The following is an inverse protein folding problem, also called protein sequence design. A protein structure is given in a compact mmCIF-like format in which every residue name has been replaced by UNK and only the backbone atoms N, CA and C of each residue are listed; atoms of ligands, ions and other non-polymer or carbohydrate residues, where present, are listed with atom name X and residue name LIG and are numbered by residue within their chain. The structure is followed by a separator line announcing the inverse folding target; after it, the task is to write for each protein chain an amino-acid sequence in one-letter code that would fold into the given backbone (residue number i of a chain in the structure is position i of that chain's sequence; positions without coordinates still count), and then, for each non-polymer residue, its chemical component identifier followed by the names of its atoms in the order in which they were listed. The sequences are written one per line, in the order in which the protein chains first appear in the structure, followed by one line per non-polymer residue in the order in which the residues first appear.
data_IF_800746466712
#
_entry.id   IF_800746466712
#
_cell.length_a   1.000
_cell.length_b   1.000
_cell.length_c   1.000
_cell.angle_alpha   90.00
_cell.angle_beta   90.00
_cell.angle_gamma   90.00
#
_symmetry.space_group_name_H-M   'P 1'
#
loop_
_entity.id
_entity.type
_entity.pdbx_description
1 polymer ?
2 non-polymer ?
3 non-polymer ?
4 water ?
#
# COMPACT_ATOMS: atom_id res chain seq x y z
N UNK A 5 -25.40 -3.51 2.35
CA UNK A 5 -25.29 -4.71 3.24
C UNK A 5 -26.02 -5.88 2.57
N UNK A 6 -25.52 -7.10 2.79
CA UNK A 6 -26.20 -8.37 2.47
C UNK A 6 -25.70 -9.01 1.20
N UNK A 7 -24.69 -8.40 0.54
CA UNK A 7 -24.23 -8.76 -0.83
C UNK A 7 -22.71 -8.70 -0.93
N UNK A 8 -22.17 -9.65 -1.66
CA UNK A 8 -20.80 -9.62 -2.19
C UNK A 8 -20.89 -9.42 -3.69
N UNK A 9 -20.27 -8.39 -4.22
CA UNK A 9 -20.21 -8.13 -5.66
C UNK A 9 -18.77 -8.34 -6.09
N UNK A 10 -18.52 -9.44 -6.79
CA UNK A 10 -17.15 -9.91 -7.16
C UNK A 10 -17.09 -10.15 -8.68
N UNK A 11 -16.29 -9.34 -9.38
CA UNK A 11 -15.98 -9.50 -10.81
C UNK A 11 -16.93 -8.69 -11.70
N UNK A 12 -17.98 -8.13 -11.11
CA UNK A 12 -19.14 -7.59 -11.84
C UNK A 12 -20.38 -8.43 -11.61
N UNK A 13 -20.23 -9.57 -10.91
CA UNK A 13 -21.33 -10.48 -10.51
C UNK A 13 -21.68 -10.26 -9.03
N UNK A 14 -22.96 -10.02 -8.74
CA UNK A 14 -23.47 -9.78 -7.36
C UNK A 14 -24.11 -11.06 -6.82
N UNK A 15 -23.76 -11.42 -5.58
CA UNK A 15 -24.31 -12.57 -4.81
C UNK A 15 -24.92 -12.05 -3.52
N UNK A 16 -26.09 -12.58 -3.15
CA UNK A 16 -26.69 -12.43 -1.80
C UNK A 16 -25.82 -13.23 -0.82
N UNK A 17 -25.56 -12.68 0.39
CA UNK A 17 -24.62 -13.26 1.38
C UNK A 17 -24.95 -12.80 2.80
N UNK A 18 -24.60 -13.63 3.80
CA UNK A 18 -24.51 -13.25 5.23
C UNK A 18 -23.19 -13.76 5.82
N UNK A 19 -22.78 -13.22 6.96
CA UNK A 19 -21.47 -13.50 7.61
C UNK A 19 -21.25 -15.03 7.74
N UNK A 20 -22.31 -15.80 7.96
CA UNK A 20 -22.20 -17.26 8.25
C UNK A 20 -21.82 -18.00 6.98
N UNK A 21 -22.03 -17.38 5.82
CA UNK A 21 -21.63 -17.89 4.49
C UNK A 21 -20.12 -17.84 4.32
N UNK A 22 -19.42 -17.25 5.28
CA UNK A 22 -17.96 -17.10 5.21
C UNK A 22 -17.31 -18.01 6.23
N UNK A 23 -16.20 -18.60 5.82
CA UNK A 23 -15.36 -19.52 6.59
C UNK A 23 -14.04 -18.80 6.87
N UNK A 24 -13.66 -18.73 8.13
CA UNK A 24 -12.48 -18.04 8.64
C UNK A 24 -11.26 -18.90 8.38
N UNK A 25 -10.31 -18.40 7.59
CA UNK A 25 -9.02 -19.08 7.32
C UNK A 25 -7.89 -18.44 8.14
N UNK A 26 -8.23 -17.48 9.01
CA UNK A 26 -7.30 -16.92 10.02
C UNK A 26 -6.82 -15.51 9.67
N UNK A 27 -6.18 -14.86 10.64
CA UNK A 27 -5.72 -13.46 10.60
C UNK A 27 -4.64 -13.32 9.53
N UNK A 28 -4.61 -12.18 8.85
CA UNK A 28 -3.56 -11.83 7.87
C UNK A 28 -2.41 -11.08 8.57
N UNK A 29 -2.70 -9.97 9.28
CA UNK A 29 -1.70 -9.07 9.90
C UNK A 29 -2.12 -7.60 9.80
N UNK A 35 -6.90 -6.06 12.03
CA UNK A 35 -7.75 -7.25 12.28
C UNK A 35 -8.38 -7.73 10.96
N UNK A 36 -7.57 -7.86 9.88
CA UNK A 36 -8.02 -8.36 8.54
C UNK A 36 -7.92 -9.90 8.49
N UNK A 37 -9.05 -10.58 8.29
CA UNK A 37 -9.16 -12.05 8.15
C UNK A 37 -9.03 -12.44 6.70
N UNK A 38 -8.42 -13.57 6.43
CA UNK A 38 -8.60 -14.30 5.15
C UNK A 38 -9.85 -15.17 5.30
N UNK A 39 -10.88 -14.93 4.49
CA UNK A 39 -12.14 -15.70 4.56
C UNK A 39 -12.52 -16.24 3.19
N UNK A 40 -13.18 -17.39 3.19
CA UNK A 40 -13.68 -18.09 2.00
C UNK A 40 -15.19 -17.95 1.99
N UNK A 41 -15.73 -17.45 0.90
CA UNK A 41 -17.16 -17.39 0.61
C UNK A 41 -17.64 -18.77 0.16
N UNK A 42 -18.33 -19.49 1.02
CA UNK A 42 -18.54 -20.96 0.90
C UNK A 42 -19.36 -21.22 -0.37
N UNK A 43 -20.20 -20.26 -0.75
CA UNK A 43 -21.16 -20.37 -1.89
C UNK A 43 -20.39 -20.56 -3.21
N UNK A 44 -19.20 -19.95 -3.35
CA UNK A 44 -18.52 -19.75 -4.65
C UNK A 44 -17.12 -20.36 -4.66
N UNK A 45 -16.44 -20.38 -3.53
CA UNK A 45 -15.01 -20.68 -3.45
C UNK A 45 -14.17 -19.42 -3.36
N UNK A 46 -14.75 -18.25 -3.62
CA UNK A 46 -14.00 -16.97 -3.58
C UNK A 46 -13.30 -16.82 -2.24
N UNK A 47 -12.05 -16.41 -2.27
CA UNK A 47 -11.24 -16.11 -1.07
C UNK A 47 -11.04 -14.60 -1.02
N UNK A 48 -11.42 -13.98 0.08
CA UNK A 48 -11.44 -12.50 0.26
C UNK A 48 -10.79 -12.13 1.60
N UNK A 49 -10.61 -10.84 1.80
CA UNK A 49 -10.12 -10.23 3.03
C UNK A 49 -11.32 -9.63 3.72
N UNK A 50 -11.37 -9.73 5.04
CA UNK A 50 -12.48 -9.19 5.82
C UNK A 50 -11.91 -8.47 7.02
N UNK A 51 -12.11 -7.14 7.06
CA UNK A 51 -11.89 -6.30 8.23
C UNK A 51 -13.11 -6.40 9.13
N UNK A 52 -12.86 -6.69 10.40
CA UNK A 52 -13.89 -6.74 11.43
C UNK A 52 -13.73 -5.51 12.30
N UNK A 53 -14.79 -4.72 12.40
CA UNK A 53 -14.89 -3.53 13.28
C UNK A 53 -15.87 -3.83 14.41
N UNK A 54 -15.36 -4.00 15.62
CA UNK A 54 -16.14 -4.33 16.83
C UNK A 54 -16.83 -3.05 17.30
N UNK A 55 -18.14 -3.13 17.53
CA UNK A 55 -18.94 -2.02 18.10
C UNK A 55 -18.39 -1.59 19.47
N UNK A 56 -17.85 -2.53 20.24
CA UNK A 56 -17.27 -2.26 21.58
C UNK A 56 -15.86 -1.62 21.46
N UNK A 57 -15.40 -1.34 20.23
CA UNK A 57 -14.00 -0.96 19.92
C UNK A 57 -13.72 0.50 20.20
N UNK A 58 -12.48 0.95 19.92
CA UNK A 58 -12.08 2.39 20.05
C UNK A 58 -12.90 3.21 19.05
N UNK A 59 -13.52 4.28 19.54
CA UNK A 59 -14.46 5.13 18.77
C UNK A 59 -13.69 5.92 17.71
N UNK A 60 -12.50 6.43 18.03
CA UNK A 60 -11.70 7.26 17.09
C UNK A 60 -11.38 6.40 15.87
N UNK A 61 -10.84 5.20 16.10
CA UNK A 61 -10.32 4.31 15.05
C UNK A 61 -11.50 3.62 14.32
N UNK A 62 -12.66 3.49 14.98
CA UNK A 62 -13.92 3.08 14.31
C UNK A 62 -14.35 4.20 13.34
N UNK A 63 -14.18 5.46 13.72
CA UNK A 63 -14.48 6.62 12.83
C UNK A 63 -13.52 6.61 11.61
N UNK A 64 -12.23 6.32 11.82
CA UNK A 64 -11.18 6.17 10.75
C UNK A 64 -11.61 5.07 9.76
N UNK A 65 -11.95 3.88 10.27
CA UNK A 65 -12.40 2.72 9.43
C UNK A 65 -13.60 3.15 8.58
N UNK A 66 -14.51 3.92 9.17
CA UNK A 66 -15.76 4.38 8.50
C UNK A 66 -15.43 5.42 7.44
N UNK A 67 -14.48 6.30 7.72
CA UNK A 67 -14.07 7.35 6.75
C UNK A 67 -13.26 6.67 5.63
N UNK A 68 -12.41 5.71 6.00
CA UNK A 68 -11.56 4.94 5.05
C UNK A 68 -12.48 4.16 4.11
N UNK A 69 -13.53 3.56 4.64
CA UNK A 69 -14.51 2.76 3.86
C UNK A 69 -15.23 3.68 2.86
N UNK A 70 -15.65 4.85 3.32
CA UNK A 70 -16.38 5.89 2.54
C UNK A 70 -15.59 6.22 1.24
N UNK A 71 -14.28 6.48 1.43
CA UNK A 71 -13.32 6.76 0.32
C UNK A 71 -13.17 5.51 -0.57
N UNK A 72 -12.96 4.33 0.02
CA UNK A 72 -12.82 3.05 -0.74
C UNK A 72 -14.03 2.89 -1.66
N UNK A 73 -15.23 3.06 -1.10
CA UNK A 73 -16.50 2.89 -1.84
C UNK A 73 -16.60 3.90 -2.98
N UNK A 74 -15.93 5.05 -2.85
CA UNK A 74 -15.93 6.14 -3.87
C UNK A 74 -14.84 5.90 -4.92
N UNK A 75 -14.04 4.83 -4.81
CA UNK A 75 -12.82 4.62 -5.63
C UNK A 75 -12.93 3.33 -6.47
N UNK A 76 -14.16 2.96 -6.83
CA UNK A 76 -14.46 1.80 -7.71
C UNK A 76 -13.62 1.89 -8.98
N UNK A 77 -13.34 3.10 -9.45
CA UNK A 77 -12.80 3.35 -10.79
C UNK A 77 -11.26 3.44 -10.74
N UNK A 78 -10.65 3.31 -9.57
CA UNK A 78 -9.17 3.32 -9.42
C UNK A 78 -8.66 1.89 -9.21
N UNK A 79 -8.00 1.31 -10.24
CA UNK A 79 -7.43 -0.03 -10.12
C UNK A 79 -6.33 -0.18 -9.06
N UNK A 80 -5.80 0.94 -8.56
CA UNK A 80 -4.59 0.96 -7.70
C UNK A 80 -4.97 1.03 -6.22
N UNK A 81 -6.25 0.97 -5.95
CA UNK A 81 -6.77 0.93 -4.55
C UNK A 81 -7.52 -0.38 -4.35
N UNK A 82 -7.33 -1.05 -3.21
CA UNK A 82 -8.12 -2.26 -2.89
C UNK A 82 -9.59 -1.89 -2.93
N UNK A 83 -10.40 -2.76 -3.52
CA UNK A 83 -11.85 -2.56 -3.69
C UNK A 83 -12.61 -3.31 -2.61
N UNK A 84 -13.81 -2.81 -2.29
CA UNK A 84 -14.80 -3.37 -1.36
C UNK A 84 -15.84 -4.18 -2.13
N UNK A 85 -16.15 -5.38 -1.65
CA UNK A 85 -17.10 -6.32 -2.28
C UNK A 85 -18.47 -6.19 -1.63
N UNK A 86 -18.51 -5.61 -0.43
CA UNK A 86 -19.72 -5.54 0.40
C UNK A 86 -19.40 -5.51 1.89
N UNK A 87 -20.43 -5.44 2.71
CA UNK A 87 -20.32 -5.31 4.16
C UNK A 87 -21.40 -6.17 4.79
N UNK A 88 -21.19 -6.59 6.02
CA UNK A 88 -22.21 -7.24 6.85
C UNK A 88 -22.25 -6.51 8.17
N UNK A 89 -23.44 -6.31 8.68
CA UNK A 89 -23.67 -5.61 9.95
C UNK A 89 -24.43 -6.52 10.85
N UNK A 90 -23.86 -6.85 11.99
CA UNK A 90 -24.48 -7.64 13.09
C UNK A 90 -24.62 -6.72 14.29
N UNK A 91 -25.15 -7.25 15.38
CA UNK A 91 -25.48 -6.47 16.60
C UNK A 91 -24.19 -5.90 17.22
N UNK A 92 -23.05 -6.54 17.02
CA UNK A 92 -21.79 -6.24 17.74
C UNK A 92 -20.66 -5.95 16.77
N UNK A 93 -20.83 -6.19 15.47
CA UNK A 93 -19.71 -6.11 14.51
C UNK A 93 -20.17 -5.48 13.19
N UNK A 94 -19.19 -4.95 12.46
CA UNK A 94 -19.27 -4.73 11.00
C UNK A 94 -18.15 -5.50 10.29
N UNK A 95 -18.49 -6.25 9.28
CA UNK A 95 -17.54 -7.04 8.48
C UNK A 95 -17.46 -6.40 7.12
N UNK A 96 -16.28 -5.92 6.75
CA UNK A 96 -16.01 -5.23 5.47
C UNK A 96 -15.24 -6.17 4.53
N UNK A 97 -15.91 -6.63 3.47
CA UNK A 97 -15.37 -7.54 2.44
C UNK A 97 -14.51 -6.74 1.45
N UNK A 98 -13.24 -7.12 1.30
CA UNK A 98 -12.24 -6.41 0.46
C UNK A 98 -11.55 -7.42 -0.46
N UNK A 99 -11.07 -6.93 -1.57
CA UNK A 99 -10.09 -7.58 -2.46
C UNK A 99 -9.04 -8.25 -1.58
N UNK A 100 -8.71 -9.51 -1.87
CA UNK A 100 -7.59 -10.22 -1.23
C UNK A 100 -6.32 -9.99 -2.04
N UNK A 101 -5.23 -9.66 -1.36
CA UNK A 101 -3.89 -9.46 -1.94
C UNK A 101 -2.94 -10.41 -1.21
N UNK A 102 -1.88 -10.86 -1.88
CA UNK A 102 -0.99 -11.91 -1.38
C UNK A 102 -0.20 -11.44 -0.17
N UNK A 103 0.30 -10.24 -0.18
CA UNK A 103 1.10 -9.74 0.96
C UNK A 103 1.31 -8.24 0.77
N UNK A 105 4.39 -5.07 1.19
CA UNK A 105 5.83 -4.89 0.86
C UNK A 105 6.69 -5.13 2.12
N UNK A 106 6.22 -4.71 3.30
CA UNK A 106 6.98 -4.89 4.57
C UNK A 106 7.24 -6.40 4.84
N UNK A 107 6.20 -7.22 4.80
CA UNK A 107 6.28 -8.69 4.97
C UNK A 107 7.13 -9.26 3.84
N UNK A 108 7.00 -8.69 2.65
CA UNK A 108 7.68 -9.18 1.45
C UNK A 108 9.20 -8.97 1.61
N UNK A 109 9.62 -7.86 2.22
CA UNK A 109 11.05 -7.56 2.56
C UNK A 109 11.55 -8.55 3.64
N UNK A 110 10.78 -8.72 4.72
CA UNK A 110 11.10 -9.68 5.83
C UNK A 110 11.36 -11.09 5.26
N UNK A 111 10.43 -11.61 4.44
CA UNK A 111 10.56 -12.93 3.74
C UNK A 111 11.81 -12.94 2.88
N UNK A 112 11.98 -11.92 2.03
CA UNK A 112 13.11 -11.84 1.06
C UNK A 112 14.47 -11.91 1.80
N UNK A 113 14.55 -11.18 2.93
CA UNK A 113 15.80 -10.98 3.72
C UNK A 113 16.86 -10.27 2.86
N UNK A 114 16.43 -9.41 1.92
CA UNK A 114 17.31 -8.36 1.37
C UNK A 114 16.61 -7.52 0.31
N UNK A 115 17.39 -6.86 -0.56
CA UNK A 115 16.88 -5.87 -1.50
C UNK A 115 15.79 -6.42 -2.44
N UNK A 116 14.81 -5.58 -2.77
CA UNK A 116 13.80 -5.85 -3.83
C UNK A 116 14.26 -5.15 -5.12
N UNK A 117 14.22 -5.86 -6.28
CA UNK A 117 14.81 -5.34 -7.51
C UNK A 117 14.10 -4.09 -8.03
N UNK A 118 14.86 -3.18 -8.62
CA UNK A 118 14.37 -1.88 -9.16
C UNK A 118 13.14 -2.11 -10.05
N UNK A 119 13.16 -3.13 -10.89
CA UNK A 119 12.06 -3.37 -11.85
C UNK A 119 10.75 -3.57 -11.04
N UNK A 120 10.81 -4.23 -9.88
CA UNK A 120 9.62 -4.49 -9.03
C UNK A 120 9.19 -3.12 -8.42
N UNK A 121 10.17 -2.39 -7.87
CA UNK A 121 9.95 -1.08 -7.20
C UNK A 121 9.48 -0.07 -8.22
N UNK A 122 9.85 -0.25 -9.50
CA UNK A 122 9.34 0.54 -10.64
C UNK A 122 7.83 0.41 -10.78
N UNK A 123 7.35 -0.82 -10.95
CA UNK A 123 5.90 -1.08 -11.15
C UNK A 123 5.16 -0.60 -9.90
N UNK A 124 5.77 -0.83 -8.75
CA UNK A 124 5.24 -0.46 -7.42
C UNK A 124 5.06 1.08 -7.33
N UNK A 125 6.08 1.83 -7.70
CA UNK A 125 6.05 3.29 -7.66
C UNK A 125 4.97 3.83 -8.58
N UNK A 126 4.82 3.26 -9.76
CA UNK A 126 3.80 3.72 -10.75
C UNK A 126 2.42 3.59 -10.08
N UNK A 127 2.10 2.40 -9.60
CA UNK A 127 0.81 2.05 -8.95
C UNK A 127 0.53 3.00 -7.75
N UNK A 128 1.51 3.13 -6.86
CA UNK A 128 1.32 3.91 -5.60
C UNK A 128 1.20 5.43 -5.91
N UNK A 129 1.99 5.96 -6.82
CA UNK A 129 1.91 7.41 -7.15
C UNK A 129 0.54 7.73 -7.79
N UNK A 130 0.02 6.80 -8.63
CA UNK A 130 -1.30 6.96 -9.32
C UNK A 130 -2.43 6.85 -8.31
N UNK A 131 -2.32 5.95 -7.35
CA UNK A 131 -3.27 5.84 -6.21
C UNK A 131 -3.29 7.16 -5.45
N UNK A 132 -2.11 7.68 -5.12
CA UNK A 132 -1.93 8.88 -4.27
C UNK A 132 -2.34 10.12 -5.04
N UNK A 133 -2.10 10.16 -6.34
CA UNK A 133 -2.54 11.25 -7.22
C UNK A 133 -4.07 11.22 -7.32
N UNK A 134 -4.63 10.04 -7.54
CA UNK A 134 -6.10 9.83 -7.66
C UNK A 134 -6.78 10.31 -6.37
N UNK A 135 -6.23 9.97 -5.21
CA UNK A 135 -6.81 10.38 -3.91
C UNK A 135 -6.83 11.92 -3.82
N UNK A 136 -5.73 12.57 -4.17
CA UNK A 136 -5.56 14.04 -4.07
C UNK A 136 -6.57 14.72 -5.02
N UNK A 137 -6.63 14.28 -6.27
CA UNK A 137 -7.29 15.01 -7.37
C UNK A 137 -8.79 14.64 -7.46
N UNK A 138 -9.24 13.57 -6.80
CA UNK A 138 -10.64 13.08 -6.95
C UNK A 138 -11.36 13.08 -5.59
N UNK A 139 -10.65 13.25 -4.48
CA UNK A 139 -11.27 13.24 -3.12
C UNK A 139 -10.61 14.25 -2.18
N UNK A 140 -9.63 15.03 -2.67
CA UNK A 140 -8.89 16.04 -1.87
C UNK A 140 -8.23 15.43 -0.64
N UNK A 141 -7.71 14.20 -0.74
CA UNK A 141 -6.96 13.52 0.36
C UNK A 141 -5.47 13.68 0.07
N UNK A 142 -4.72 14.23 1.01
CA UNK A 142 -3.25 14.00 1.09
C UNK A 142 -3.04 12.88 2.09
N UNK A 143 -2.67 11.71 1.58
CA UNK A 143 -2.27 10.53 2.39
C UNK A 143 -1.05 10.91 3.22
N UNK A 144 -1.14 10.69 4.53
CA UNK A 144 -0.06 10.98 5.50
C UNK A 144 1.10 10.01 5.23
N UNK A 145 0.96 8.76 5.64
CA UNK A 145 2.11 7.84 5.80
C UNK A 145 2.04 6.73 4.75
N UNK A 146 2.89 6.86 3.75
CA UNK A 146 3.18 5.82 2.75
C UNK A 146 4.33 4.98 3.31
N UNK A 147 4.02 3.79 3.74
CA UNK A 147 5.01 2.87 4.34
C UNK A 147 4.90 1.57 3.57
N UNK A 148 5.95 0.73 3.60
CA UNK A 148 5.90 -0.56 2.92
C UNK A 148 4.66 -1.40 3.31
N UNK A 149 4.19 -1.30 4.58
CA UNK A 149 3.00 -2.10 5.05
C UNK A 149 1.71 -1.60 4.37
N UNK A 150 1.72 -0.39 3.76
CA UNK A 150 0.55 0.16 3.01
C UNK A 150 0.49 -0.37 1.57
N UNK A 151 1.58 -0.95 1.09
CA UNK A 151 1.75 -1.39 -0.33
C UNK A 151 1.48 -2.89 -0.41
N UNK A 152 0.46 -3.29 -1.15
CA UNK A 152 0.02 -4.70 -1.29
C UNK A 152 0.36 -5.20 -2.69
N UNK A 153 0.72 -6.47 -2.78
CA UNK A 153 0.93 -7.20 -4.06
C UNK A 153 0.17 -8.52 -4.02
N UNK A 154 -0.25 -9.01 -5.19
CA UNK A 154 -0.79 -10.38 -5.35
C UNK A 154 0.00 -11.09 -6.43
N UNK A 155 -0.42 -12.31 -6.75
CA UNK A 155 0.34 -13.25 -7.59
C UNK A 155 -0.17 -13.16 -9.03
N UNK A 156 -1.12 -12.27 -9.30
CA UNK A 156 -1.46 -11.77 -10.66
C UNK A 156 -0.61 -10.52 -10.98
N UNK A 157 0.30 -10.14 -10.10
CA UNK A 157 1.24 -9.02 -10.31
C UNK A 157 0.58 -7.67 -10.10
N UNK A 158 -0.63 -7.64 -9.51
CA UNK A 158 -1.32 -6.37 -9.17
C UNK A 158 -0.69 -5.79 -7.93
N UNK A 159 -0.48 -4.48 -7.95
CA UNK A 159 -0.05 -3.67 -6.79
C UNK A 159 -1.12 -2.63 -6.53
N UNK A 160 -1.51 -2.50 -5.27
CA UNK A 160 -2.63 -1.63 -4.84
C UNK A 160 -2.25 -1.01 -3.51
N UNK A 161 -2.75 0.18 -3.24
CA UNK A 161 -2.64 0.86 -1.94
C UNK A 161 -3.65 0.24 -0.96
N UNK A 163 -6.00 0.34 2.43
CA UNK A 163 -7.09 1.32 2.72
C UNK A 163 -6.88 1.93 4.11
N UNK A 164 -5.80 1.59 4.82
CA UNK A 164 -5.53 2.18 6.14
C UNK A 164 -5.00 3.61 5.97
N UNK A 165 -5.65 4.57 6.64
CA UNK A 165 -5.25 5.99 6.65
C UNK A 165 -5.47 6.63 5.30
N UNK A 166 -6.35 6.04 4.50
CA UNK A 166 -6.66 6.48 3.12
C UNK A 166 -7.59 7.73 3.19
N UNK A 167 -7.70 8.40 4.35
CA UNK A 167 -8.65 9.54 4.59
C UNK A 167 -8.11 10.53 5.66
N UNK A 168 -6.81 10.81 5.69
CA UNK A 168 -6.17 11.63 6.74
C UNK A 168 -6.97 12.91 7.03
N UNK A 203 7.31 17.39 8.70
CA UNK A 203 8.50 17.73 7.84
C UNK A 203 9.17 16.43 7.40
N UNK A 204 8.41 15.31 7.38
CA UNK A 204 8.83 13.97 6.91
C UNK A 204 7.61 13.08 6.62
N UNK A 205 6.58 13.61 5.93
CA UNK A 205 5.40 12.85 5.44
C UNK A 205 5.30 12.91 3.88
N UNK A 206 4.24 12.27 3.33
CA UNK A 206 3.82 12.32 1.91
C UNK A 206 4.97 11.79 1.01
N UNK A 207 5.43 12.63 0.11
CA UNK A 207 6.46 12.31 -0.92
C UNK A 207 7.73 11.82 -0.23
N UNK A 208 8.02 12.40 0.94
CA UNK A 208 9.20 12.04 1.75
C UNK A 208 9.08 10.58 2.18
N UNK A 209 7.91 10.20 2.67
CA UNK A 209 7.66 8.86 3.24
C UNK A 209 7.73 7.82 2.11
N UNK A 210 7.42 8.23 0.88
CA UNK A 210 7.50 7.32 -0.30
C UNK A 210 8.96 7.11 -0.65
N UNK A 211 9.74 8.18 -0.64
CA UNK A 211 11.19 8.14 -0.83
C UNK A 211 11.84 7.17 0.14
N UNK A 212 11.49 7.24 1.43
CA UNK A 212 12.16 6.40 2.48
C UNK A 212 11.70 4.95 2.29
N UNK A 213 10.44 4.75 1.97
CA UNK A 213 9.87 3.44 1.63
C UNK A 213 10.70 2.80 0.52
N UNK A 214 11.06 3.55 -0.51
CA UNK A 214 11.75 3.00 -1.73
C UNK A 214 13.20 2.65 -1.38
N UNK A 215 13.88 3.49 -0.62
CA UNK A 215 15.27 3.25 -0.17
C UNK A 215 15.29 2.00 0.71
N UNK A 216 14.39 1.95 1.69
CA UNK A 216 14.32 0.79 2.60
C UNK A 216 14.19 -0.51 1.76
N UNK A 217 13.25 -0.56 0.81
CA UNK A 217 12.94 -1.77 0.02
C UNK A 217 14.05 -2.07 -1.01
N UNK A 218 14.66 -1.06 -1.59
CA UNK A 218 15.72 -1.21 -2.64
C UNK A 218 17.02 -1.70 -2.02
N UNK A 219 17.25 -1.42 -0.74
CA UNK A 219 18.53 -1.70 -0.04
C UNK A 219 18.37 -2.86 0.94
N UNK A 220 17.12 -3.20 1.29
CA UNK A 220 16.79 -4.10 2.39
C UNK A 220 17.08 -3.49 3.76
N UNK A 221 17.48 -2.21 3.83
CA UNK A 221 17.87 -1.56 5.12
C UNK A 221 16.99 -0.32 5.36
N UNK A 222 16.21 -0.32 6.42
CA UNK A 222 15.57 0.88 6.96
C UNK A 222 16.65 1.90 7.31
N UNK A 223 16.68 3.06 6.64
CA UNK A 223 17.73 4.05 6.87
C UNK A 223 17.86 4.55 8.31
N UNK A 224 16.83 4.47 9.12
CA UNK A 224 16.88 4.97 10.51
C UNK A 224 16.86 3.75 11.46
N UNK A 225 17.50 2.66 11.02
CA UNK A 225 17.56 1.32 11.69
C UNK A 225 18.10 1.46 13.14
N UNK A 226 19.16 2.26 13.32
CA UNK A 226 20.00 2.32 14.55
C UNK A 226 19.49 3.39 15.52
N UNK A 227 18.45 4.11 15.13
CA UNK A 227 17.78 5.12 15.97
C UNK A 227 16.91 4.42 17.01
N UNK A 228 16.95 4.91 18.24
CA UNK A 228 16.36 4.25 19.42
C UNK A 228 14.98 4.82 19.69
N UNK A 229 14.69 6.04 19.22
CA UNK A 229 13.39 6.73 19.47
C UNK A 229 12.92 7.44 18.22
N UNK A 230 11.61 7.63 18.13
CA UNK A 230 10.99 8.44 17.05
C UNK A 230 11.65 9.82 17.04
N UNK A 231 12.04 10.34 18.21
CA UNK A 231 12.62 11.69 18.31
C UNK A 231 14.01 11.70 17.69
N UNK A 232 14.87 10.74 18.05
CA UNK A 232 16.21 10.58 17.40
C UNK A 232 16.03 10.55 15.88
N UNK A 233 14.98 9.91 15.37
CA UNK A 233 14.75 9.79 13.91
C UNK A 233 14.51 11.20 13.34
N UNK A 234 13.55 11.93 13.90
CA UNK A 234 13.23 13.29 13.42
C UNK A 234 14.49 14.16 13.46
N UNK A 235 15.35 13.95 14.44
CA UNK A 235 16.66 14.63 14.55
C UNK A 235 17.51 14.35 13.29
N UNK A 236 17.54 13.12 12.81
CA UNK A 236 18.41 12.71 11.67
C UNK A 236 17.85 13.31 10.37
N UNK A 237 16.52 13.22 10.22
CA UNK A 237 15.80 13.77 9.04
C UNK A 237 16.14 15.24 8.91
N UNK A 238 16.14 15.98 10.03
CA UNK A 238 16.28 17.45 9.99
C UNK A 238 17.76 17.84 9.85
N UNK A 239 18.68 17.09 10.46
CA UNK A 239 20.10 17.51 10.60
C UNK A 239 20.97 16.83 9.52
N UNK A 240 20.65 15.61 9.11
CA UNK A 240 21.56 14.81 8.25
C UNK A 240 21.16 14.99 6.81
N UNK A 241 22.11 14.74 5.89
CA UNK A 241 21.82 14.67 4.43
C UNK A 241 20.75 13.62 4.25
N UNK A 242 19.82 13.80 3.28
CA UNK A 242 18.82 12.78 2.98
C UNK A 242 19.48 11.42 2.66
N UNK A 243 18.89 10.30 3.12
CA UNK A 243 19.41 8.97 2.82
C UNK A 243 19.11 8.52 1.38
N UNK A 244 19.90 8.99 0.43
CA UNK A 244 19.78 8.65 -1.01
C UNK A 244 20.20 7.18 -1.22
N UNK A 245 19.75 6.58 -2.34
CA UNK A 245 20.21 5.26 -2.84
C UNK A 245 21.72 5.22 -2.94
N UNK A 246 22.36 4.10 -2.53
CA UNK A 246 23.78 3.90 -2.79
C UNK A 246 24.07 4.02 -4.29
N UNK A 247 25.29 4.41 -4.66
CA UNK A 247 25.69 4.62 -6.06
C UNK A 247 26.27 3.36 -6.71
N UNK A 248 26.27 2.22 -6.02
CA UNK A 248 27.13 1.05 -6.38
C UNK A 248 26.30 -0.24 -6.49
N UNK A 249 25.01 -0.15 -6.84
CA UNK A 249 24.07 -1.31 -6.80
C UNK A 249 23.38 -1.47 -8.17
N UNK A 250 23.77 -0.66 -9.14
CA UNK A 250 23.25 -0.75 -10.53
C UNK A 250 21.86 -0.17 -10.66
N UNK A 251 21.48 0.73 -9.72
CA UNK A 251 20.24 1.54 -9.82
C UNK A 251 20.37 2.51 -11.00
N UNK A 252 19.31 2.61 -11.79
CA UNK A 252 19.18 3.56 -12.90
C UNK A 252 19.26 4.99 -12.37
N UNK A 253 19.89 5.88 -13.14
CA UNK A 253 19.83 7.33 -12.89
C UNK A 253 18.41 7.74 -12.57
N UNK A 254 17.44 7.22 -13.35
CA UNK A 254 16.02 7.58 -13.20
C UNK A 254 15.62 7.28 -11.73
N UNK A 255 16.00 6.11 -11.21
CA UNK A 255 15.57 5.67 -9.86
C UNK A 255 16.20 6.59 -8.81
N UNK A 256 17.49 6.84 -8.94
CA UNK A 256 18.24 7.67 -7.98
C UNK A 256 17.69 9.09 -7.99
N UNK A 257 17.44 9.63 -9.18
CA UNK A 257 16.85 10.98 -9.38
C UNK A 257 15.48 11.07 -8.64
N UNK A 258 14.66 10.01 -8.88
CA UNK A 258 13.29 9.91 -8.35
C UNK A 258 13.34 10.03 -6.81
N UNK A 259 14.22 9.22 -6.22
CA UNK A 259 14.43 9.20 -4.77
C UNK A 259 15.00 10.54 -4.31
N UNK A 260 16.00 11.10 -5.00
CA UNK A 260 16.58 12.42 -4.60
C UNK A 260 15.46 13.48 -4.51
N UNK A 261 14.55 13.44 -5.49
CA UNK A 261 13.41 14.37 -5.60
C UNK A 261 12.45 14.18 -4.43
N UNK A 262 12.11 12.93 -4.08
CA UNK A 262 11.21 12.63 -2.93
C UNK A 262 11.84 13.14 -1.62
N UNK A 263 13.18 13.00 -1.53
CA UNK A 263 13.93 13.29 -0.28
C UNK A 263 14.51 14.70 -0.33
N UNK A 264 13.89 15.59 -1.09
CA UNK A 264 14.21 17.04 -1.05
C UNK A 264 13.76 17.58 0.33
N UNK A 265 14.73 17.96 1.15
CA UNK A 265 14.54 18.35 2.57
C UNK A 265 13.61 19.56 2.65
N UNK A 266 13.83 20.54 1.77
CA UNK A 266 13.14 21.86 1.78
C UNK A 266 11.73 21.66 1.21
N UNK A 267 10.71 21.69 2.09
CA UNK A 267 9.26 21.89 1.74
C UNK A 267 9.15 22.76 0.48
N UNK A 268 9.79 23.94 0.49
CA UNK A 268 9.76 24.91 -0.65
C UNK A 268 9.90 24.16 -1.98
N UNK A 269 11.05 23.54 -2.22
CA UNK A 269 11.41 22.96 -3.55
C UNK A 269 10.92 21.50 -3.69
N UNK A 270 10.09 20.98 -2.78
CA UNK A 270 9.76 19.52 -2.73
C UNK A 270 8.54 19.21 -3.62
N UNK A 271 8.63 18.21 -4.52
CA UNK A 271 7.62 17.99 -5.53
C UNK A 271 6.30 17.43 -4.98
N UNK A 272 5.20 17.73 -5.68
CA UNK A 272 3.85 17.21 -5.38
C UNK A 272 3.59 15.94 -6.18
N UNK A 273 2.68 15.08 -5.73
CA UNK A 273 2.29 13.84 -6.46
C UNK A 273 2.13 14.24 -7.93
N UNK A 274 1.54 15.41 -8.20
CA UNK A 274 1.28 15.91 -9.58
C UNK A 274 2.56 15.80 -10.41
N UNK A 275 3.70 16.23 -9.87
CA UNK A 275 4.95 16.36 -10.65
C UNK A 275 5.65 15.01 -10.72
N UNK A 276 5.62 14.22 -9.63
CA UNK A 276 6.27 12.86 -9.57
C UNK A 276 5.67 11.98 -10.66
N UNK A 277 4.35 12.07 -10.80
CA UNK A 277 3.56 11.39 -11.85
C UNK A 277 4.16 11.67 -13.24
N UNK A 278 5.01 12.70 -13.39
CA UNK A 278 5.64 13.05 -14.70
C UNK A 278 7.12 12.61 -14.74
N UNK A 279 7.70 12.24 -13.60
CA UNK A 279 9.14 11.87 -13.49
C UNK A 279 9.45 10.73 -14.47
N UNK A 280 10.66 10.68 -15.03
CA UNK A 280 11.05 9.71 -16.09
C UNK A 280 11.18 8.27 -15.51
N UNK A 281 11.39 8.13 -14.20
CA UNK A 281 11.34 6.81 -13.52
C UNK A 281 9.94 6.21 -13.76
N UNK A 282 8.91 7.06 -13.58
CA UNK A 282 7.49 6.67 -13.80
C UNK A 282 7.28 6.35 -15.28
N UNK A 283 7.78 7.20 -16.19
CA UNK A 283 7.58 7.01 -17.66
C UNK A 283 8.22 5.65 -18.10
N UNK A 284 9.43 5.40 -17.58
CA UNK A 284 10.25 4.19 -17.88
C UNK A 284 9.48 2.89 -17.49
N UNK A 285 8.82 2.83 -16.32
CA UNK A 285 8.24 1.57 -15.77
C UNK A 285 6.73 1.48 -16.04
N UNK A 286 6.12 2.66 -16.33
CA UNK A 286 4.67 2.78 -16.58
C UNK A 286 4.30 1.93 -17.79
N UNK A 287 5.06 2.05 -18.87
CA UNK A 287 4.81 1.37 -20.16
C UNK A 287 5.49 0.00 -20.12
N UNK A 288 6.70 -0.08 -19.52
CA UNK A 288 7.65 -1.23 -19.66
C UNK A 288 7.04 -2.50 -19.06
N UNK A 289 7.34 -3.66 -19.67
CA UNK A 289 6.81 -5.00 -19.30
C UNK A 289 7.71 -5.63 -18.24
N UNK A 290 7.12 -6.08 -17.14
CA UNK A 290 7.86 -6.69 -16.01
C UNK A 290 6.98 -7.79 -15.42
N UNK A 291 7.46 -9.02 -15.44
CA UNK A 291 6.67 -10.17 -14.94
C UNK A 291 6.65 -10.12 -13.41
N UNK A 292 5.83 -9.24 -12.85
CA UNK A 292 5.72 -9.12 -11.38
C UNK A 292 5.15 -10.45 -10.86
N UNK A 293 4.22 -11.06 -11.59
CA UNK A 293 3.50 -12.31 -11.21
C UNK A 293 4.49 -13.46 -10.89
N UNK A 294 5.33 -13.83 -11.85
CA UNK A 294 6.33 -14.93 -11.69
C UNK A 294 7.30 -14.56 -10.57
N UNK A 295 7.81 -13.33 -10.59
CA UNK A 295 8.77 -12.85 -9.57
C UNK A 295 8.18 -13.10 -8.18
N UNK A 296 6.91 -12.78 -7.99
CA UNK A 296 6.20 -12.84 -6.67
C UNK A 296 6.08 -14.29 -6.24
N UNK A 297 5.46 -15.10 -7.11
CA UNK A 297 5.33 -16.56 -6.96
C UNK A 297 6.69 -17.17 -6.65
N UNK A 298 7.70 -16.93 -7.49
CA UNK A 298 9.09 -17.37 -7.22
C UNK A 298 9.38 -17.14 -5.74
N UNK A 299 9.23 -15.89 -5.29
CA UNK A 299 9.62 -15.45 -3.92
C UNK A 299 8.81 -16.23 -2.89
N UNK A 300 7.48 -16.22 -2.99
CA UNK A 300 6.56 -16.82 -1.98
C UNK A 300 6.83 -18.32 -1.88
N UNK A 301 7.21 -18.95 -3.00
CA UNK A 301 7.49 -20.40 -3.09
C UNK A 301 8.83 -20.71 -2.42
N UNK A 302 9.82 -19.84 -2.60
CA UNK A 302 11.22 -20.07 -2.13
C UNK A 302 11.41 -19.62 -0.67
N UNK A 303 10.33 -19.23 0.05
CA UNK A 303 10.45 -18.59 1.40
C UNK A 303 9.37 -19.11 2.38
#
# INVERSE_FOLDING_TARGET
SMKQTGYLTIGGQRYQAEINDLENLGEMGSGTCGQVWKMRFRKTGHVIAVKQMRRSGNKEENKRILMDLDVVLKSHDCPYIVQCFGTFITNTDVFIAMELMGTXAEKLKKRMQGPIPERILGKMTVAIVKALYYLKEKHGVIHRDVKPSNILLDERGQIKLXDFGISGRLVDSKAKTRSAGCAAYMAPERIDPPDPTKPDYDIRADVWSLGISLVELATGQFPYKNCKTDFEVLTKVLQEEPPLLPGHMGFSGDFQSFVKDCLTKDHRKRPKYNKLLEHSFIKRYETLEVDVASWFKDVMAKTESPR
#
